data_IF_184502315335
#
_entry.id   IF_184502315335
#
_cell.length_a   1.000
_cell.length_b   1.000
_cell.length_c   1.000
_cell.angle_alpha   90.00
_cell.angle_beta   90.00
_cell.angle_gamma   90.00
#
_symmetry.space_group_name_H-M   'P 1'
#
loop_
_entity.id
_entity.type
_entity.pdbx_description
1 polymer ?
#
# COMPACT_ATOMS: atom_id res chain seq x y z
N UNK A 1 -0.38 14.07 52.09
CA UNK A 1 0.58 14.56 52.43
C UNK A 1 1.36 13.36 52.67
N UNK A 2 2.50 12.40 52.33
CA UNK A 2 3.27 11.43 52.29
C UNK A 2 3.38 10.72 51.06
N UNK A 3 4.80 10.87 50.38
CA UNK A 3 6.05 10.42 49.88
C UNK A 3 5.74 8.87 49.61
N UNK A 4 6.05 8.13 48.63
CA UNK A 4 7.26 7.69 48.56
C UNK A 4 7.07 6.99 47.03
N UNK A 5 8.67 8.11 46.72
CA UNK A 5 9.05 7.55 45.24
C UNK A 5 9.99 6.34 45.15
N UNK A 6 9.87 5.34 44.54
CA UNK A 6 10.78 3.92 44.56
C UNK A 6 11.14 3.67 43.24
N UNK A 7 12.23 4.19 42.36
CA UNK A 7 12.86 3.58 41.86
C UNK A 7 12.77 2.99 39.96
N UNK A 8 13.22 3.89 39.11
CA UNK A 8 13.34 3.19 37.51
C UNK A 8 14.43 1.97 37.96
N UNK A 9 14.11 0.54 36.81
CA UNK A 9 14.54 -0.01 36.34
C UNK A 9 14.78 -0.05 34.95
N UNK A 10 14.99 0.46 34.44
CA UNK A 10 15.75 0.61 32.82
C UNK A 10 15.81 -0.40 32.25
N UNK A 11 15.72 -1.44 32.05
CA UNK A 11 16.27 -3.29 31.90
C UNK A 11 16.25 -2.08 29.70
N UNK A 12 17.46 -2.24 29.47
CA UNK A 12 17.96 -1.66 28.12
C UNK A 12 18.32 -3.06 27.74
N UNK A 13 17.85 -4.22 26.94
CA UNK A 13 17.83 -5.05 26.16
C UNK A 13 18.37 -4.90 24.69
N UNK A 14 19.72 -4.94 24.75
CA UNK A 14 20.66 -4.66 23.47
C UNK A 14 20.43 -5.75 22.61
N UNK A 15 19.42 -5.83 21.68
CA UNK A 15 19.56 -6.47 20.69
C UNK A 15 20.29 -5.97 19.55
N UNK A 16 21.42 -6.45 19.04
CA UNK A 16 22.58 -6.39 18.34
C UNK A 16 21.78 -7.38 17.26
N UNK A 17 21.58 -7.25 15.84
CA UNK A 17 21.05 -7.88 14.46
C UNK A 17 22.54 -8.51 14.80
N UNK A 18 22.84 -9.52 14.70
CA UNK A 18 24.23 -10.59 13.97
C UNK A 18 23.58 -10.63 12.15
N UNK A 19 24.52 -9.94 11.53
CA UNK A 19 24.41 -9.96 10.46
C UNK A 19 25.26 -11.24 9.63
N UNK A 20 24.21 -12.15 9.06
CA UNK A 20 24.68 -13.08 8.63
C UNK A 20 24.87 -12.86 7.07
N UNK A 21 25.73 -12.81 6.48
CA UNK A 21 26.24 -12.92 5.34
C UNK A 21 26.19 -14.32 4.89
N UNK A 22 24.98 -14.52 3.85
CA UNK A 22 24.91 -15.54 2.93
C UNK A 22 25.66 -15.56 1.41
N UNK A 23 26.26 -15.89 1.33
CA UNK A 23 26.76 -15.62 -0.10
C UNK A 23 26.53 -17.01 -0.99
N UNK A 24 25.53 -16.59 -1.24
CA UNK A 24 25.14 -17.76 -3.13
C UNK A 24 26.12 -18.02 -4.23
N UNK A 25 27.04 -18.68 -4.39
CA UNK A 25 27.57 -18.58 -5.25
C UNK A 25 26.60 -19.04 -6.82
N UNK A 26 27.25 -18.27 -7.94
CA UNK A 26 25.93 -18.89 -9.10
C UNK A 26 27.52 -19.72 -9.79
N UNK A 27 26.38 -20.42 -10.14
CA UNK A 27 26.63 -21.19 -11.36
C UNK A 27 25.55 -22.38 -12.03
N UNK A 28 25.59 -21.31 -13.29
CA UNK A 28 24.68 -21.96 -14.35
C UNK A 28 25.14 -21.46 -15.55
N UNK A 29 26.42 -22.71 -16.19
CA UNK A 29 26.50 -22.33 -17.56
C UNK A 29 25.85 -22.76 -18.56
N UNK A 30 25.49 -22.13 -19.51
CA UNK A 30 24.31 -22.47 -20.95
C UNK A 30 24.31 -21.21 -21.84
N UNK A 31 25.53 -21.47 -22.50
CA UNK A 31 26.21 -20.74 -23.41
C UNK A 31 25.25 -21.42 -24.91
N UNK A 32 24.13 -20.95 -25.16
CA UNK A 32 23.76 -21.80 -26.53
C UNK A 32 22.83 -20.44 -27.57
N UNK A 33 23.63 -19.66 -27.80
CA UNK A 33 23.24 -19.02 -29.26
C UNK A 33 22.38 -18.22 -29.74
N UNK A 34 22.15 -17.08 -29.11
CA UNK A 34 21.45 -15.80 -29.68
C UNK A 34 21.14 -15.72 -31.27
N UNK A 35 20.46 -15.64 -31.81
CA UNK A 35 19.99 -14.94 -33.23
C UNK A 35 19.78 -13.56 -33.34
N UNK A 36 21.24 -13.12 -34.12
CA UNK A 36 20.95 -11.76 -34.34
C UNK A 36 19.53 -11.08 -33.97
N UNK A 37 19.27 -10.05 -34.04
CA UNK A 37 18.20 -9.49 -33.69
C UNK A 37 17.84 -8.56 -34.88
N UNK A 38 16.27 -8.43 -35.90
CA UNK A 38 16.40 -7.81 -36.76
C UNK A 38 16.40 -6.43 -36.82
N UNK A 39 16.46 -5.47 -38.08
CA UNK A 39 16.89 -3.98 -37.43
C UNK A 39 15.35 -3.58 -36.64
N UNK A 40 14.83 -2.80 -35.75
CA UNK A 40 14.18 -2.01 -35.33
C UNK A 40 13.84 -1.09 -36.48
N UNK A 41 12.66 -2.02 -37.44
CA UNK A 41 11.20 -1.48 -37.92
C UNK A 41 10.66 -0.64 -36.88
N UNK A 42 10.42 0.83 -37.23
CA UNK A 42 9.70 1.54 -35.98
C UNK A 42 8.34 1.21 -36.14
N UNK A 43 7.97 0.15 -34.81
CA UNK A 43 6.70 0.08 -34.90
C UNK A 43 6.05 1.39 -34.36
N UNK A 44 4.83 1.75 -35.60
CA UNK A 44 4.40 2.89 -35.49
C UNK A 44 3.83 2.97 -34.15
N UNK A 45 4.08 4.51 -33.76
CA UNK A 45 3.23 4.85 -31.89
C UNK A 45 2.12 4.05 -31.58
N UNK A 46 0.87 4.22 -32.72
CA UNK A 46 -0.45 3.29 -32.77
C UNK A 46 -0.55 2.05 -32.65
N UNK A 47 0.65 1.29 -32.77
CA UNK A 47 0.68 -0.17 -32.98
C UNK A 47 1.11 -0.56 -31.75
N UNK A 48 2.04 0.21 -30.49
CA UNK A 48 2.90 0.27 -29.49
C UNK A 48 1.68 0.73 -28.48
N UNK A 49 0.75 1.63 -28.69
CA UNK A 49 -0.70 2.04 -28.14
C UNK A 49 -1.70 1.06 -27.73
N UNK A 50 -1.81 0.44 -29.37
CA UNK A 50 -2.61 -0.62 -29.36
C UNK A 50 -2.17 -1.80 -28.48
N UNK A 51 -1.03 -2.38 -28.90
CA UNK A 51 -0.80 -3.28 -27.95
C UNK A 51 -0.83 -3.12 -26.28
N UNK A 52 -0.28 -1.75 -25.81
CA UNK A 52 -0.47 -1.57 -24.31
C UNK A 52 -1.89 -1.55 -24.00
N UNK A 53 -3.02 -1.29 -25.06
CA UNK A 53 -4.48 -1.12 -24.61
C UNK A 53 -5.04 -2.42 -24.70
N UNK A 54 -4.08 -3.62 -25.66
CA UNK A 54 -4.68 -4.70 -25.05
C UNK A 54 -4.01 -5.26 -24.18
N UNK A 55 -2.92 -5.14 -23.54
CA UNK A 55 -1.73 -5.79 -22.40
C UNK A 55 -2.87 -5.12 -21.11
N UNK A 56 -3.15 -3.51 -20.93
CA UNK A 56 -3.98 -2.98 -20.56
C UNK A 56 -5.31 -3.62 -20.07
N UNK A 57 -6.02 -3.74 -21.29
CA UNK A 57 -7.59 -4.93 -21.42
C UNK A 57 -7.57 -5.80 -21.21
N UNK A 58 -6.51 -7.10 -21.29
CA UNK A 58 -6.33 -8.43 -20.49
C UNK A 58 -5.61 -8.09 -19.56
N UNK A 59 -4.51 -7.41 -19.05
CA UNK A 59 -4.91 -7.09 -17.49
C UNK A 59 -5.96 -7.09 -16.63
N UNK A 60 -7.03 -5.38 -17.07
CA UNK A 60 -8.00 -5.52 -16.24
C UNK A 60 -8.77 -6.46 -16.46
N UNK A 61 -9.27 -7.13 -16.82
CA UNK A 61 -10.28 -8.41 -16.93
C UNK A 61 -9.56 -9.30 -16.14
N UNK A 62 -8.11 -9.68 -16.50
CA UNK A 62 -7.49 -10.97 -15.56
C UNK A 62 -7.97 -10.28 -14.15
N UNK A 63 -7.29 -9.19 -13.84
CA UNK A 63 -7.63 -8.46 -11.92
C UNK A 63 -8.88 -8.98 -11.78
N UNK A 64 -10.02 -8.27 -12.88
CA UNK A 64 -11.63 -8.25 -12.56
C UNK A 64 -12.07 -10.06 -12.14
N UNK A 65 -11.67 -10.97 -13.42
CA UNK A 65 -12.09 -12.02 -12.58
C UNK A 65 -11.30 -12.61 -11.96
N UNK A 66 -9.59 -11.98 -11.40
CA UNK A 66 -9.43 -12.65 -10.10
C UNK A 66 -10.11 -12.08 -8.74
N UNK A 67 -10.08 -11.14 -8.89
CA UNK A 67 -10.99 -10.42 -7.59
C UNK A 67 -12.44 -11.20 -7.59
N UNK A 68 -12.91 -11.63 -8.58
CA UNK A 68 -14.41 -12.13 -8.51
C UNK A 68 -14.40 -12.92 -7.84
N UNK A 69 -13.33 -14.13 -8.35
CA UNK A 69 -13.04 -15.49 -7.51
C UNK A 69 -12.70 -15.66 -5.61
N UNK A 70 -11.87 -14.37 -5.57
CA UNK A 70 -11.66 -14.73 -4.02
C UNK A 70 -13.31 -14.44 -2.79
N UNK A 71 -12.55 -15.00 -1.76
CA UNK A 71 -14.31 -14.80 -0.63
C UNK A 71 -14.34 -13.30 -0.19
N UNK A 72 -15.01 -12.75 -0.21
CA UNK A 72 -16.02 -11.43 0.11
C UNK A 72 -15.34 -10.88 0.56
N UNK A 73 -14.67 -11.20 2.34
CA UNK A 73 -13.79 -10.32 2.86
C UNK A 73 -12.46 -9.85 2.13
N UNK A 74 -11.68 -10.78 1.21
CA UNK A 74 -10.66 -10.60 0.71
C UNK A 74 -11.08 -9.80 -0.66
N UNK A 75 -12.11 -9.93 -1.23
CA UNK A 75 -12.41 -8.91 -2.50
C UNK A 75 -12.52 -7.49 -1.54
N UNK A 76 -13.45 -7.09 -0.64
CA UNK A 76 -13.35 -5.95 0.10
C UNK A 76 -12.03 -5.34 0.83
N UNK A 77 -10.91 -5.83 1.19
CA UNK A 77 -9.81 -5.66 1.70
C UNK A 77 -8.70 -4.76 -0.12
N UNK A 78 -8.68 -5.95 -0.42
CA UNK A 78 -8.00 -5.82 -2.02
C UNK A 78 -8.91 -4.49 -2.74
N UNK A 79 -10.07 -4.12 -2.97
CA UNK A 79 -10.37 -2.80 -3.18
C UNK A 79 -10.05 -1.34 -2.57
N UNK A 80 -10.06 -1.91 -1.14
CA UNK A 80 -9.82 -0.52 -0.34
C UNK A 80 -8.09 -0.47 -0.69
N UNK A 81 -7.04 -1.25 -0.62
CA UNK A 81 -5.87 -1.34 -1.15
C UNK A 81 -5.90 -0.65 -2.35
N UNK A 82 -6.46 -0.97 -3.15
CA UNK A 82 -6.47 -0.41 -4.91
C UNK A 82 -7.08 1.08 -4.83
N UNK A 83 -7.97 1.08 -3.92
CA UNK A 83 -8.68 2.49 -4.33
C UNK A 83 -7.84 3.79 -3.65
N UNK A 84 -6.82 3.23 -2.78
CA UNK A 84 -5.83 4.55 -1.94
C UNK A 84 -4.70 4.50 -3.60
N UNK A 85 -4.66 3.66 -4.05
CA UNK A 85 -2.75 3.64 -4.81
C UNK A 85 -2.96 4.84 -5.69
N UNK A 86 -3.66 5.13 -6.53
CA UNK A 86 -3.96 5.95 -7.57
C UNK A 86 -3.67 7.35 -6.76
N UNK A 87 -5.06 7.36 -5.94
CA UNK A 87 -4.89 8.90 -5.17
C UNK A 87 -3.94 9.30 -4.25
N UNK A 88 -3.08 8.18 -3.96
CA UNK A 88 -1.61 8.11 -3.08
C UNK A 88 -0.61 8.40 -4.45
N UNK A 89 -0.69 8.55 -5.11
CA UNK A 89 0.25 8.57 -6.01
C UNK A 89 0.48 9.53 -7.13
N UNK A 90 -0.82 10.32 -6.82
CA UNK A 90 -1.41 11.15 -7.49
C UNK A 90 -0.68 12.67 -6.46
N UNK A 91 -0.42 12.39 -5.39
CA UNK A 91 -0.31 13.55 -4.13
C UNK A 91 0.99 13.25 -3.72
N UNK A 92 1.14 11.90 -3.83
CA UNK A 92 3.16 11.92 -3.78
C UNK A 92 3.98 12.94 -5.28
N UNK A 93 3.23 13.37 -5.73
CA UNK A 93 3.84 13.83 -7.37
C UNK A 93 3.90 15.56 -6.23
N UNK A 94 2.99 16.38 -5.52
CA UNK A 94 3.00 17.65 -4.43
C UNK A 94 4.35 17.98 -4.78
N UNK A 95 4.56 19.05 -5.04
CA UNK A 95 5.80 19.98 -4.93
C UNK A 95 6.55 20.17 -3.42
N UNK A 96 5.75 20.38 -2.59
CA UNK A 96 5.74 20.38 -1.15
C UNK A 96 5.33 19.35 -0.16
N UNK A 97 7.21 18.90 0.17
CA UNK A 97 6.91 17.04 0.84
C UNK A 97 5.22 17.40 2.15
N UNK A 98 5.29 18.01 2.69
CA UNK A 98 4.41 18.42 3.91
C UNK A 98 2.64 17.84 3.05
N UNK A 99 2.99 18.98 2.28
CA UNK A 99 1.71 18.90 1.16
C UNK A 99 1.58 17.35 0.79
N UNK A 100 2.53 16.75 0.07
CA UNK A 100 2.31 15.38 -0.39
C UNK A 100 2.06 14.33 0.40
N UNK A 101 2.86 14.73 1.91
CA UNK A 101 2.01 13.39 2.93
C UNK A 101 1.13 13.90 3.34
N UNK A 102 0.22 15.12 3.36
CA UNK A 102 -1.39 15.36 3.70
C UNK A 102 -2.27 14.59 3.23
N UNK A 103 -1.73 15.04 1.61
CA UNK A 103 -2.37 14.46 0.47
C UNK A 103 -2.58 12.78 0.18
N UNK A 104 -1.66 12.21 0.54
CA UNK A 104 -1.63 10.81 0.35
C UNK A 104 -2.03 10.32 1.59
N UNK A 105 -1.84 10.87 2.80
CA UNK A 105 -2.20 10.24 4.00
C UNK A 105 -3.58 9.71 3.97
N UNK A 106 -4.19 10.84 3.28
CA UNK A 106 -5.71 10.70 3.32
C UNK A 106 -6.77 9.39 2.68
N UNK A 107 -6.18 9.27 1.45
CA UNK A 107 -6.54 8.03 0.64
C UNK A 107 -6.15 6.97 1.31
N UNK A 108 -4.59 6.94 2.26
CA UNK A 108 -4.33 5.80 2.88
C UNK A 108 -5.09 5.25 4.34
N UNK A 109 -5.90 6.52 4.58
CA UNK A 109 -6.33 6.23 6.21
C UNK A 109 -7.47 5.61 5.98
N UNK A 110 -8.21 6.26 4.56
CA UNK A 110 -9.95 6.03 4.00
C UNK A 110 -9.43 4.30 3.50
N UNK A 111 -8.78 3.82 2.98
CA UNK A 111 -8.54 2.29 2.77
C UNK A 111 -8.75 1.52 4.00
N UNK A 112 -8.06 2.04 5.36
CA UNK A 112 -7.80 1.48 6.68
C UNK A 112 -8.87 1.50 7.24
N UNK A 113 -9.79 2.24 6.81
CA UNK A 113 -11.31 2.67 7.80
C UNK A 113 -11.98 1.30 6.50
N UNK A 114 -11.69 1.78 5.51
CA UNK A 114 -12.72 0.49 4.29
C UNK A 114 -12.90 -0.98 5.03
N UNK A 115 -10.69 -1.51 4.89
CA UNK A 115 -10.90 -2.49 5.63
C UNK A 115 -11.32 -3.32 7.23
N UNK A 116 -11.35 -2.44 7.71
CA UNK A 116 -12.26 -2.40 9.18
C UNK A 116 -13.01 -2.20 8.80
N UNK A 117 -13.74 -1.61 8.06
CA UNK A 117 -15.74 -1.82 7.98
C UNK A 117 -15.83 -3.32 7.44
N UNK A 118 -14.67 -3.79 6.90
CA UNK A 118 -14.84 -5.22 6.03
C UNK A 118 -14.72 -6.00 7.06
N UNK A 119 -13.59 -5.87 8.45
CA UNK A 119 -13.90 -7.20 9.70
C UNK A 119 -14.83 -7.25 10.00
N UNK A 120 -15.33 -5.84 10.10
CA UNK A 120 -16.53 -6.00 10.99
C UNK A 120 -18.00 -6.20 10.73
N UNK A 121 -18.27 -6.41 8.91
CA UNK A 121 -18.70 -7.05 8.16
C UNK A 121 -18.82 -9.03 8.25
N UNK A 122 -17.88 -9.17 8.13
CA UNK A 122 -17.11 -10.47 7.77
C UNK A 122 -16.39 -11.11 8.75
N UNK A 123 -15.80 -10.68 9.96
CA UNK A 123 -15.24 -11.13 10.80
C UNK A 123 -16.28 -12.04 12.10
N UNK A 124 -15.42 -12.45 13.02
CA UNK A 124 -16.56 -12.56 13.86
C UNK A 124 -15.66 -12.65 15.38
N UNK A 125 -14.46 -12.23 15.29
CA UNK A 125 -13.84 -12.57 16.74
C UNK A 125 -13.96 -10.64 17.33
N UNK A 126 -14.53 -10.81 18.56
CA UNK A 126 -15.04 -9.45 19.11
C UNK A 126 -14.17 -8.63 19.48
N UNK A 127 -12.47 -8.91 20.40
CA UNK A 127 -11.85 -8.01 20.20
C UNK A 127 -11.09 -7.27 19.25
N UNK A 128 -11.20 -8.39 17.97
CA UNK A 128 -10.92 -7.46 16.31
C UNK A 128 -11.79 -6.53 16.11
N UNK A 129 -13.08 -6.41 16.24
CA UNK A 129 -14.41 -6.06 15.57
C UNK A 129 -14.20 -4.73 16.68
N UNK A 130 -13.79 -4.81 18.05
CA UNK A 130 -13.66 -3.17 18.70
C UNK A 130 -12.57 -2.90 18.24
N UNK A 131 -11.20 -3.29 18.36
CA UNK A 131 -10.29 -2.94 17.72
C UNK A 131 -10.75 -1.78 16.56
N UNK A 132 -11.25 -2.45 15.23
CA UNK A 132 -11.77 -1.95 13.86
C UNK A 132 -12.79 -0.66 14.22
N UNK A 133 -13.66 -0.77 15.26
CA UNK A 133 -14.55 1.07 15.86
C UNK A 133 -13.44 1.55 15.90
N UNK A 134 -12.24 1.10 17.19
CA UNK A 134 -11.20 2.44 17.75
C UNK A 134 -10.98 3.20 16.08
N UNK A 135 -9.89 1.94 15.01
CA UNK A 135 -9.20 2.27 14.23
C UNK A 135 -10.09 3.26 12.99
N UNK A 136 -11.61 3.24 13.07
CA UNK A 136 -12.53 3.77 11.85
C UNK A 136 -12.84 5.31 12.68
N UNK A 137 -12.88 5.41 14.57
CA UNK A 137 -12.87 6.58 14.66
C UNK A 137 -11.52 7.55 14.80
N UNK A 138 -10.64 6.75 15.15
CA UNK A 138 -9.25 7.62 15.56
C UNK A 138 -8.55 7.78 13.68
N UNK A 139 -9.02 7.13 12.27
CA UNK A 139 -8.38 7.83 11.39
C UNK A 139 -9.55 8.92 10.51
N UNK A 140 -10.52 8.96 11.14
CA UNK A 140 -11.51 9.23 10.58
C UNK A 140 -11.15 11.03 10.97
N UNK A 141 -10.74 11.16 12.73
CA UNK A 141 -10.50 11.82 12.95
C UNK A 141 -9.01 12.75 12.68
N UNK A 142 -8.37 12.17 12.00
CA UNK A 142 -6.83 12.43 11.24
C UNK A 142 -7.58 12.70 9.96
N UNK A 143 -8.49 12.31 9.19
CA UNK A 143 -8.38 12.76 7.97
C UNK A 143 -9.28 14.21 7.61
N UNK A 144 -10.12 14.20 8.76
CA UNK A 144 -10.57 15.39 9.07
C UNK A 144 -9.70 16.36 9.30
N UNK A 145 -8.42 16.74 10.29
CA UNK A 145 -7.59 17.42 10.59
C UNK A 145 -6.94 17.34 9.30
N UNK A 146 -6.64 16.33 8.34
CA UNK A 146 -5.48 16.86 7.55
C UNK A 146 -6.18 17.10 6.08
N UNK A 147 -7.55 17.07 5.94
CA UNK A 147 -8.81 18.38 4.95
C UNK A 147 -8.61 19.69 5.83
N UNK A 148 -8.38 19.51 6.80
CA UNK A 148 -8.20 20.91 7.62
C UNK A 148 -7.11 21.94 7.24
N UNK A 149 -5.76 20.79 7.71
CA UNK A 149 -5.05 21.69 7.42
C UNK A 149 -4.39 21.84 6.01
N UNK A 150 -5.13 21.33 4.77
CA UNK A 150 -5.22 21.60 3.38
C UNK A 150 -5.65 22.72 3.43
N UNK A 151 -7.04 23.07 3.97
CA UNK A 151 -7.86 24.18 3.57
C UNK A 151 -7.18 25.25 3.57
N UNK A 152 -6.60 24.84 5.12
CA UNK A 152 -5.80 26.31 5.53
C UNK A 152 -4.98 26.83 4.97
N UNK A 153 -4.28 26.14 3.61
CA UNK A 153 -3.24 26.23 3.02
C UNK A 153 -3.80 26.59 1.51
N UNK A 154 -5.12 26.40 1.08
CA UNK A 154 -5.60 26.68 0.05
C UNK A 154 -5.40 25.51 -1.05
N UNK A 155 -5.22 24.03 -0.20
CA UNK A 155 -4.94 23.25 -1.48
C UNK A 155 -5.82 22.30 -1.32
#
# INVERSE_FOLDING_TARGET
>A
MQFKLKAMLAFAVLFAPTLALAQHDAHHDGDAGAPASPPAAMVPQQQCAAMMGMMKGMMGEHMSACLAALPSASQAYMRAMMGMHMPMMEAMQAKDPDVAFVKGMIPHHQAAIDMARAVLQFGSDEPVKAMAEQMIAGQQAEIDRMREWLRKRGQ
#
